data_IF_355764273271
#
_entry.id   IF_355764273271
#
_cell.length_a   1.000
_cell.length_b   1.000
_cell.length_c   1.000
_cell.angle_alpha   90.00
_cell.angle_beta   90.00
_cell.angle_gamma   90.00
#
_symmetry.space_group_name_H-M   'P 1'
#
loop_
_entity.id
_entity.type
_entity.pdbx_description
1 polymer ?
#
# COMPACT_ATOMS: atom_id res chain seq x y z
N UNK A 1 -24.70 -1.99 0.58
CA UNK A 1 -22.89 -3.24 0.46
C UNK A 1 -23.07 -3.89 1.88
N UNK A 2 -22.88 -5.03 1.09
CA UNK A 2 -22.44 -5.99 2.49
C UNK A 2 -20.98 -6.40 3.15
N UNK A 3 -20.77 -6.40 4.30
CA UNK A 3 -19.46 -5.72 5.32
C UNK A 3 -19.38 -7.17 6.04
N UNK A 4 -18.41 -7.85 5.66
CA UNK A 4 -18.14 -8.97 6.70
C UNK A 4 -17.05 -8.46 7.98
N UNK A 5 -18.26 -8.83 9.08
CA UNK A 5 -17.68 -8.54 10.51
C UNK A 5 -17.51 -9.50 10.74
N UNK A 6 -16.71 -10.26 11.58
CA UNK A 6 -16.15 -10.96 12.89
C UNK A 6 -16.44 -12.07 12.27
N UNK A 7 -17.99 -12.76 12.28
CA UNK A 7 -18.18 -14.03 11.99
C UNK A 7 -19.27 -14.50 10.58
N UNK A 8 -19.73 -13.21 10.32
CA UNK A 8 -21.21 -12.63 9.45
C UNK A 8 -20.79 -11.60 8.77
N UNK A 9 -21.70 -11.65 7.17
CA UNK A 9 -21.73 -10.87 7.12
C UNK A 9 -23.23 -9.92 7.10
N UNK A 10 -23.08 -8.61 7.28
CA UNK A 10 -23.57 -7.40 7.84
C UNK A 10 -24.22 -6.67 6.74
N UNK A 11 -25.34 -5.49 6.32
CA UNK A 11 -25.10 -4.14 6.10
C UNK A 11 -23.99 -3.55 6.74
N UNK A 12 -23.90 -2.33 5.47
CA UNK A 12 -22.60 -1.48 5.87
C UNK A 12 -23.14 -0.49 6.80
N UNK A 13 -24.76 -0.07 7.08
CA UNK A 13 -24.95 0.43 8.09
C UNK A 13 -25.24 -0.34 9.75
N UNK A 14 -25.05 -1.66 9.47
CA UNK A 14 -24.68 -2.13 10.63
C UNK A 14 -23.47 -3.01 11.00
N UNK A 15 -22.63 -2.36 10.21
CA UNK A 15 -21.39 -2.58 10.28
C UNK A 15 -20.19 -1.94 11.17
N UNK A 16 -20.49 -1.85 12.84
CA UNK A 16 -20.25 -1.46 14.11
C UNK A 16 -18.84 -1.98 14.60
N UNK A 17 -18.27 -1.72 15.13
CA UNK A 17 -17.10 -1.67 16.49
C UNK A 17 -17.55 -1.32 17.64
N UNK A 18 -16.68 -1.86 18.16
CA UNK A 18 -16.92 -1.38 19.55
C UNK A 18 -16.06 0.15 20.11
N UNK A 19 -16.26 0.96 20.59
CA UNK A 19 -15.55 1.81 21.17
C UNK A 19 -14.69 1.43 22.06
N UNK A 20 -14.37 0.30 22.96
CA UNK A 20 -13.66 -0.30 23.81
C UNK A 20 -12.46 -1.00 22.73
N UNK A 21 -12.94 -1.42 20.88
CA UNK A 21 -11.67 -2.45 20.09
C UNK A 21 -10.49 -1.46 20.19
N UNK A 22 -9.05 -1.82 20.73
CA UNK A 22 -7.88 -1.58 20.96
C UNK A 22 -7.29 -0.70 19.61
N UNK A 23 -8.02 -1.34 18.47
CA UNK A 23 -7.61 -0.64 17.20
C UNK A 23 -8.04 0.65 16.97
N UNK A 24 -9.58 0.95 17.62
CA UNK A 24 -10.00 2.25 17.72
C UNK A 24 -9.45 2.86 18.87
N UNK A 25 -8.96 2.46 19.61
CA UNK A 25 -8.31 3.66 21.21
C UNK A 25 -7.01 3.69 20.52
N UNK A 26 -6.30 2.49 20.17
CA UNK A 26 -4.73 2.57 20.53
C UNK A 26 -3.77 2.21 18.76
N UNK A 27 -4.84 2.07 17.88
CA UNK A 27 -4.70 1.73 16.44
C UNK A 27 -3.46 0.05 16.81
N UNK A 28 -4.15 -0.37 17.30
CA UNK A 28 -3.26 -1.86 17.57
C UNK A 28 -4.30 -2.76 17.06
N UNK A 29 -4.18 -3.13 15.46
CA UNK A 29 -4.04 -3.79 14.54
C UNK A 29 -3.38 -3.84 13.05
N UNK A 30 -3.82 -4.60 12.31
CA UNK A 30 -3.31 -4.54 11.05
C UNK A 30 -3.96 -4.54 10.07
N UNK A 31 -3.56 -4.28 8.57
CA UNK A 31 -4.79 -4.04 7.39
C UNK A 31 -3.99 -4.64 6.33
N UNK A 32 -4.74 -5.40 5.38
CA UNK A 32 -4.29 -4.93 4.01
C UNK A 32 -5.43 -4.05 3.14
N UNK A 33 -4.89 -3.79 1.80
CA UNK A 33 -5.16 -3.36 0.90
C UNK A 33 -5.76 -4.31 -0.28
N UNK A 34 -6.58 -4.74 -0.62
CA UNK A 34 -6.43 -5.54 -2.52
C UNK A 34 -7.36 -5.13 -3.29
N UNK A 35 -7.13 -5.73 -4.89
CA UNK A 35 -7.45 -4.74 -6.05
C UNK A 35 -8.39 -5.82 -6.76
N UNK A 36 -9.19 -6.13 -7.13
CA UNK A 36 -9.84 -7.19 -8.16
C UNK A 36 -9.75 -6.74 -9.01
N UNK A 37 -9.81 -7.42 -10.36
CA UNK A 37 -9.62 -7.14 -11.83
C UNK A 37 -10.60 -8.08 -12.40
N UNK A 38 -12.00 -8.00 -13.05
CA UNK A 38 -12.63 -8.56 -13.27
C UNK A 38 -12.81 -10.29 -12.90
N UNK A 39 -13.49 -9.71 -11.12
CA UNK A 39 -13.39 -10.86 -10.45
C UNK A 39 -12.58 -11.44 -9.66
N UNK A 40 -11.43 -11.28 -10.38
CA UNK A 40 -9.96 -12.03 -10.00
C UNK A 40 -9.32 -11.04 -8.75
N UNK A 41 -8.69 -11.39 -8.08
CA UNK A 41 -8.05 -11.16 -7.13
C UNK A 41 -6.59 -10.82 -7.14
N UNK A 42 -5.79 -9.61 -7.18
CA UNK A 42 -5.01 -9.23 -7.21
C UNK A 42 -3.94 -9.88 -6.16
N UNK A 43 -2.70 -10.64 -6.58
CA UNK A 43 -1.65 -11.12 -5.47
C UNK A 43 -2.26 -11.61 -3.99
N UNK A 44 -3.89 -12.14 -4.34
CA UNK A 44 -4.23 -12.55 -2.64
C UNK A 44 -3.52 -13.43 -1.95
N UNK A 45 -2.61 -13.84 -2.22
CA UNK A 45 -1.65 -15.20 -1.59
C UNK A 45 -0.53 -14.29 -0.86
N UNK A 46 -0.09 -13.75 -1.46
CA UNK A 46 0.49 -12.79 -1.25
C UNK A 46 0.77 -11.36 -0.31
N UNK A 47 -0.84 -10.77 -0.09
CA UNK A 47 -1.40 -10.15 0.83
C UNK A 47 -1.78 -10.60 1.86
N UNK A 48 -2.31 -11.78 1.77
CA UNK A 48 -2.43 -12.80 3.08
C UNK A 48 -1.83 -13.06 3.88
N UNK A 49 -0.07 -13.66 3.31
CA UNK A 49 0.98 -14.12 4.00
C UNK A 49 1.61 -12.96 4.54
N UNK A 50 1.63 -11.66 3.80
CA UNK A 50 1.84 -10.62 4.51
C UNK A 50 1.24 -9.88 5.85
N UNK A 51 0.06 -10.11 5.70
CA UNK A 51 -1.10 -9.77 6.81
C UNK A 51 -0.85 -10.89 8.45
N UNK A 52 -0.68 -11.83 7.64
CA UNK A 52 0.05 -13.03 8.85
C UNK A 52 1.16 -12.44 9.83
N UNK A 53 2.33 -12.17 8.54
CA UNK A 53 3.54 -11.53 9.12
C UNK A 53 3.19 -10.56 10.22
N UNK A 54 2.44 -9.21 9.36
CA UNK A 54 2.41 -8.29 10.11
C UNK A 54 1.53 -8.60 11.70
N UNK A 55 0.26 -9.23 11.80
CA UNK A 55 -0.16 -9.91 12.67
C UNK A 55 0.69 -10.54 13.90
N UNK A 56 1.46 -11.39 13.23
CA UNK A 56 2.26 -12.31 14.43
C UNK A 56 3.97 -11.79 15.27
N UNK A 57 4.29 -10.44 14.35
CA UNK A 57 4.91 -9.22 14.33
C UNK A 57 4.44 -8.69 15.86
N UNK A 58 3.21 -8.59 15.67
CA UNK A 58 1.89 -7.94 17.13
C UNK A 58 1.78 -8.69 18.11
N UNK A 59 2.43 -10.10 17.90
CA UNK A 59 2.16 -11.11 19.19
C UNK A 59 0.41 -11.89 18.64
N UNK A 60 -0.28 -11.15 17.63
CA UNK A 60 -1.99 -10.87 17.26
C UNK A 60 -1.66 -12.70 16.67
N UNK A 61 -3.12 -13.45 16.85
CA UNK A 61 -3.43 -14.87 15.92
C UNK A 61 -4.62 -14.03 15.00
N UNK A 62 -4.75 -14.22 13.84
CA UNK A 62 -5.67 -14.17 12.80
C UNK A 62 -6.55 -15.29 13.62
N UNK A 63 -8.16 -14.28 13.64
CA UNK A 63 -9.03 -15.27 13.87
C UNK A 63 -9.62 -16.26 13.18
N UNK A 64 -9.07 -16.61 11.98
CA UNK A 64 -9.77 -17.35 11.22
C UNK A 64 -8.56 -17.89 10.21
N UNK A 65 -8.68 -18.93 9.57
CA UNK A 65 -6.85 -19.43 8.81
C UNK A 65 -6.58 -18.52 7.41
N UNK A 66 -6.09 -18.90 6.91
CA UNK A 66 -5.35 -18.31 5.50
C UNK A 66 -6.36 -18.58 4.72
N UNK A 67 -6.81 -19.75 4.04
CA UNK A 67 -7.80 -20.32 3.33
C UNK A 67 -9.14 -20.21 3.88
N UNK A 68 -9.72 -19.48 4.68
CA UNK A 68 -10.92 -19.37 4.87
C UNK A 68 -10.60 -17.61 4.93
N UNK A 69 -9.73 -17.17 5.30
CA UNK A 69 -9.97 -15.50 4.61
C UNK A 69 -9.99 -15.24 3.76
N UNK A 70 -9.25 -16.05 2.83
CA UNK A 70 -9.13 -16.13 1.16
C UNK A 70 -10.38 -15.97 0.37
N UNK A 71 -11.66 -17.18 1.10
CA UNK A 71 -12.66 -17.58 0.99
C UNK A 71 -14.01 -16.29 1.22
N UNK A 72 -13.18 -15.41 2.41
CA UNK A 72 -14.15 -14.54 2.53
C UNK A 72 -14.18 -13.50 1.94
N UNK A 73 -12.88 -12.91 1.62
CA UNK A 73 -12.36 -11.97 0.05
C UNK A 73 -12.90 -12.06 -1.06
N UNK A 74 -13.04 -13.56 -1.41
CA UNK A 74 -14.09 -14.22 -2.49
C UNK A 74 -15.49 -13.54 -2.10
N UNK A 75 -15.91 -13.89 -1.17
CA UNK A 75 -17.58 -13.81 -0.91
C UNK A 75 -17.72 -12.89 -0.70
N UNK A 76 -17.04 -11.91 -0.66
CA UNK A 76 -17.23 -10.12 0.26
C UNK A 76 -17.57 -9.45 -1.74
N UNK A 77 -16.77 -10.16 -2.77
CA UNK A 77 -16.92 -9.99 -3.74
C UNK A 77 -18.15 -10.07 -4.40
N UNK A 78 -18.47 -11.52 -4.34
CA UNK A 78 -19.82 -11.90 -5.11
C UNK A 78 -20.64 -11.71 -4.64
N UNK A 79 -20.88 -11.43 -3.10
CA UNK A 79 -21.70 -10.90 -2.39
C UNK A 79 -22.35 -9.39 -2.51
N UNK A 80 -21.25 -8.51 -3.22
CA UNK A 80 -21.48 -7.13 -3.38
C UNK A 80 -21.56 -6.89 -5.09
N UNK A 81 -21.58 -8.14 -6.30
CA UNK A 81 -21.21 -8.23 -7.17
C UNK A 81 -20.67 -7.37 -7.92
N UNK A 82 -19.09 -6.94 -7.48
CA UNK A 82 -18.37 -6.55 -7.71
C UNK A 82 -17.36 -7.29 -8.68
N UNK A 83 -16.81 -6.61 -10.12
CA UNK A 83 -15.84 -7.28 -10.87
C UNK A 83 -14.54 -6.28 -10.49
N UNK A 84 -14.40 -4.90 -10.36
CA UNK A 84 -13.32 -3.87 -9.73
C UNK A 84 -13.75 -3.76 -8.65
N UNK A 85 -12.66 -4.31 -8.48
CA UNK A 85 -13.24 -3.46 -6.49
C UNK A 85 -11.39 -2.83 -5.65
N UNK A 86 -12.03 -2.11 -5.05
CA UNK A 86 -11.07 -1.94 -3.75
C UNK A 86 -11.70 -2.50 -2.37
N UNK A 87 -10.70 -3.50 -2.03
CA UNK A 87 -10.63 -5.05 -0.81
C UNK A 87 -10.09 -4.07 0.48
N UNK A 88 -10.67 -4.47 1.53
CA UNK A 88 -9.70 -3.70 2.57
C UNK A 88 -10.07 -5.19 3.59
N UNK A 89 -8.81 -5.86 4.32
CA UNK A 89 -8.77 -6.30 5.53
C UNK A 89 -8.41 -5.53 6.42
N UNK A 90 -8.89 -5.62 7.34
CA UNK A 90 -8.68 -5.17 8.77
C UNK A 90 -8.82 -6.11 9.84
N UNK A 91 -7.75 -6.25 10.71
CA UNK A 91 -7.88 -7.30 12.32
C UNK A 91 -7.25 -6.58 13.00
N UNK A 92 -7.84 -6.14 14.10
CA UNK A 92 -7.93 -4.95 14.85
C UNK A 92 -7.90 -6.75 16.64
N UNK A 93 -6.63 -5.73 17.57
CA UNK A 93 -6.74 -6.67 18.55
C UNK A 93 -8.23 -7.14 19.21
N UNK A 94 -8.84 -5.94 18.87
CA UNK A 94 -10.69 -6.65 19.43
C UNK A 94 -10.48 -5.57 20.59
N UNK A 95 -11.94 -6.01 20.91
CA UNK A 95 -12.75 -5.08 22.42
C UNK A 95 -12.05 -5.54 23.31
N UNK A 96 -11.64 -4.90 24.21
CA UNK A 96 -11.28 -5.55 26.02
C UNK A 96 -11.41 -4.02 27.06
N UNK A 97 -10.93 -4.31 28.04
CA UNK A 97 -10.79 -3.44 29.40
C UNK A 97 -9.76 -2.28 28.35
N UNK A 98 -10.09 -0.94 29.04
CA UNK A 98 -8.65 0.31 28.52
C UNK A 98 -7.41 -0.19 29.20
N UNK A 99 -6.78 0.23 28.70
CA UNK A 99 -5.06 -0.32 29.10
C UNK A 99 -4.38 -1.00 28.01
N UNK A 100 -2.73 -0.95 27.80
CA UNK A 100 -1.93 -1.10 27.00
C UNK A 100 -1.68 -2.76 27.08
N UNK A 101 -2.06 -3.69 27.91
CA UNK A 101 -1.63 -5.01 27.65
C UNK A 101 -2.44 -5.35 27.04
N UNK A 102 -1.94 -6.57 25.86
CA UNK A 102 -2.70 -7.20 25.01
C UNK A 102 -3.59 -8.25 25.52
N UNK A 103 -3.20 -8.56 26.77
CA UNK A 103 -4.01 -9.60 27.33
C UNK A 103 -5.49 -9.66 27.90
N UNK A 104 -5.53 -8.13 27.96
CA UNK A 104 -7.10 -7.11 27.98
C UNK A 104 -7.66 -7.74 26.64
N UNK A 105 -7.56 -7.87 25.86
CA UNK A 105 -8.54 -8.48 24.67
C UNK A 105 -8.41 -9.94 24.44
N UNK A 106 -9.66 -10.70 24.74
CA UNK A 106 -9.98 -11.68 24.07
C UNK A 106 -9.57 -12.60 22.78
N UNK A 107 -10.45 -11.44 21.54
CA UNK A 107 -10.70 -11.97 20.89
C UNK A 107 -10.40 -10.74 19.36
N UNK A 108 -9.72 -11.40 18.51
CA UNK A 108 -9.61 -9.64 17.63
C UNK A 108 -10.76 -9.49 16.71
N UNK A 109 -10.75 -8.31 15.97
CA UNK A 109 -12.05 -8.16 15.57
C UNK A 109 -11.46 -8.07 14.29
N UNK A 110 -12.31 -8.87 12.76
CA UNK A 110 -12.36 -8.97 11.83
C UNK A 110 -13.14 -8.13 10.72
N UNK A 111 -12.20 -7.74 10.04
CA UNK A 111 -13.55 -6.67 9.04
C UNK A 111 -13.13 -7.15 7.17
N UNK A 112 -13.65 -7.42 7.14
CA UNK A 112 -13.50 -7.33 5.35
C UNK A 112 -14.54 -6.24 4.50
N UNK A 113 -13.70 -5.43 3.64
CA UNK A 113 -14.88 -4.73 2.81
C UNK A 113 -14.73 -4.62 2.21
N UNK A 114 -15.70 -4.72 0.73
CA UNK A 114 -15.37 -4.81 -0.50
C UNK A 114 -16.43 -3.78 -1.25
N UNK A 115 -15.82 -2.50 -2.02
CA UNK A 115 -16.50 -1.67 -2.48
C UNK A 115 -15.78 -1.51 -3.81
N UNK A 116 -16.82 -0.84 -4.76
CA UNK A 116 -16.54 -0.55 -5.94
C UNK A 116 -15.22 0.08 -6.38
N UNK A 117 -14.26 -0.07 -7.35
CA UNK A 117 -13.33 0.43 -7.40
C UNK A 117 -13.24 1.75 -8.36
N UNK A 118 -12.72 2.99 -7.86
CA UNK A 118 -13.04 4.30 -9.02
C UNK A 118 -11.65 4.45 -9.70
N UNK A 119 -11.69 3.69 -10.85
CA UNK A 119 -10.16 3.87 -11.77
C UNK A 119 -9.77 5.71 -11.47
N UNK A 120 -8.47 5.61 -11.83
CA UNK A 120 -7.57 7.05 -11.41
C UNK A 120 -7.59 7.36 -13.02
N UNK A 121 -7.84 9.06 -13.02
CA UNK A 121 -8.05 9.78 -14.61
C UNK A 121 -7.00 9.42 -15.12
N UNK A 122 -7.46 9.48 -16.23
CA UNK A 122 -6.41 8.66 -17.43
C UNK A 122 -4.90 9.79 -17.52
N UNK A 123 -5.24 10.75 -17.59
CA UNK A 123 -4.05 12.10 -17.51
C UNK A 123 -2.94 12.10 -16.32
N UNK A 124 -3.32 10.93 -14.95
CA UNK A 124 -2.07 10.87 -14.30
C UNK A 124 -1.11 9.87 -14.48
N UNK A 125 -1.71 8.86 -15.35
CA UNK A 125 -0.73 7.91 -16.64
C UNK A 125 0.05 8.72 -17.75
N UNK A 126 -0.91 9.49 -18.39
CA UNK A 126 -0.41 9.87 -19.84
C UNK A 126 0.72 11.48 -19.32
N UNK A 127 0.71 11.90 -18.18
CA UNK A 127 0.79 13.28 -18.12
C UNK A 127 1.53 13.15 -16.76
N UNK A 128 1.26 11.90 -16.11
CA UNK A 128 2.33 12.17 -14.07
C UNK A 128 1.56 12.92 -13.75
N UNK A 129 1.92 12.71 -12.09
CA UNK A 129 1.60 13.73 -10.93
C UNK A 129 2.25 14.37 -10.67
N UNK A 130 2.11 14.95 -10.00
CA UNK A 130 3.35 15.76 -8.70
C UNK A 130 3.39 15.34 -7.29
N UNK A 131 4.33 15.30 -6.49
CA UNK A 131 4.64 14.62 -5.43
C UNK A 131 5.20 15.86 -4.70
N UNK A 132 5.33 16.02 -3.08
CA UNK A 132 6.41 16.69 -2.49
C UNK A 132 7.52 16.03 -1.85
N UNK A 133 8.31 16.57 -1.02
CA UNK A 133 8.80 15.63 -0.20
C UNK A 133 7.70 16.71 1.28
N UNK A 134 7.77 15.63 1.99
CA UNK A 134 7.16 15.96 3.49
C UNK A 134 9.03 16.42 4.44
N UNK A 135 7.80 17.65 5.25
CA UNK A 135 8.47 17.91 6.33
C UNK A 135 8.53 16.31 7.32
N UNK A 136 6.87 15.83 7.85
CA UNK A 136 7.11 15.10 8.57
C UNK A 136 7.87 13.61 8.06
N UNK A 137 8.62 13.41 8.93
CA UNK A 137 9.78 12.29 8.71
C UNK A 137 8.98 11.19 8.58
N UNK A 138 9.93 9.82 8.51
CA UNK A 138 8.90 8.86 8.45
C UNK A 138 9.01 7.59 10.12
N UNK A 139 8.50 7.54 10.36
CA UNK A 139 8.53 6.91 12.28
C UNK A 139 9.86 5.84 12.04
N UNK A 140 10.82 5.99 12.72
CA UNK A 140 12.19 5.10 12.70
C UNK A 140 11.81 3.87 12.83
N UNK A 141 12.50 2.70 12.16
CA UNK A 141 12.09 1.42 12.27
C UNK A 141 12.22 0.89 13.80
N UNK A 142 13.17 1.59 14.78
CA UNK A 142 13.32 1.25 15.92
C UNK A 142 11.78 1.73 16.67
N UNK A 143 10.90 2.52 16.75
CA UNK A 143 10.21 3.13 17.15
C UNK A 143 8.82 2.02 16.79
N UNK A 144 8.21 2.23 15.13
CA UNK A 144 7.65 1.39 14.97
C UNK A 144 7.68 0.75 13.25
N UNK A 145 8.36 -0.65 13.24
CA UNK A 145 9.16 -1.44 12.36
C UNK A 145 7.74 -1.24 10.95
N UNK A 146 8.71 -0.77 9.85
CA UNK A 146 7.58 -0.21 9.13
C UNK A 146 6.99 -1.70 8.00
N UNK A 147 8.23 -2.65 8.30
CA UNK A 147 7.46 -3.82 7.72
C UNK A 147 5.96 -4.44 8.08
N UNK A 148 5.56 -4.13 9.36
CA UNK A 148 4.28 -4.44 9.66
C UNK A 148 3.46 -3.17 9.48
N UNK A 149 2.62 -3.80 8.56
CA UNK A 149 1.41 -2.94 7.85
C UNK A 149 0.28 -2.81 9.15
N UNK A 150 0.55 -2.03 9.91
CA UNK A 150 -0.07 -1.25 11.22
C UNK A 150 -1.00 -0.85 10.91
N UNK A 151 -2.23 -0.46 11.63
CA UNK A 151 -3.25 0.47 12.19
C UNK A 151 -2.57 1.85 12.44
N UNK A 152 -1.39 2.37 12.40
CA UNK A 152 -1.07 3.50 12.94
C UNK A 152 -0.69 4.57 11.95
N UNK A 153 -1.70 4.47 11.50
CA UNK A 153 -1.23 5.65 10.01
C UNK A 153 -1.19 6.98 10.07
N UNK A 154 -1.03 7.14 11.55
CA UNK A 154 -1.27 8.99 11.41
C UNK A 154 0.18 9.53 10.89
N UNK A 155 1.33 9.10 11.06
CA UNK A 155 2.80 9.74 10.49
C UNK A 155 2.43 9.81 8.66
N UNK A 156 1.84 8.40 8.24
CA UNK A 156 1.29 8.84 7.19
C UNK A 156 0.61 9.89 6.38
N UNK A 157 -0.95 10.09 7.51
CA UNK A 157 -2.07 11.29 7.04
C UNK A 157 -1.43 12.34 7.13
N UNK A 158 -0.73 12.92 8.31
CA UNK A 158 0.17 13.78 8.20
C UNK A 158 0.73 14.35 7.01
N UNK A 159 1.89 13.61 6.58
CA UNK A 159 2.52 13.51 5.52
C UNK A 159 1.59 13.94 4.43
N UNK A 160 0.09 13.35 4.09
CA UNK A 160 -0.68 13.22 3.23
C UNK A 160 -1.22 15.04 3.20
N UNK A 161 -1.41 15.53 4.32
CA UNK A 161 -2.37 16.84 4.48
C UNK A 161 -1.17 17.72 3.99
N UNK A 162 0.35 17.70 3.91
CA UNK A 162 1.38 18.80 3.25
C UNK A 162 1.24 18.13 1.80
N UNK A 163 0.89 17.45 1.36
CA UNK A 163 0.55 17.22 -0.33
C UNK A 163 -0.56 17.93 -0.53
N UNK A 164 -1.68 17.87 -0.06
CA UNK A 164 -2.80 17.87 -0.18
C UNK A 164 -2.69 20.16 -0.18
N UNK A 165 -2.01 20.31 0.74
CA UNK A 165 -1.71 21.90 1.38
C UNK A 165 -0.97 22.42 0.16
N UNK A 166 0.12 21.26 -0.63
CA UNK A 166 0.71 21.65 -1.72
C UNK A 166 -0.24 21.64 -2.96
N UNK A 167 -1.19 21.11 -3.27
CA UNK A 167 -1.86 20.71 -3.97
C UNK A 167 -1.39 19.88 -4.81
N UNK A 168 -0.62 18.50 -4.34
CA UNK A 168 -0.08 17.74 -4.81
C UNK A 168 -0.72 16.51 -5.02
N UNK A 169 -0.58 15.12 -5.84
CA UNK A 169 -1.28 13.80 -5.50
C UNK A 169 -0.38 13.10 -4.14
N UNK A 170 1.18 13.06 -3.94
CA UNK A 170 1.39 12.56 -2.96
C UNK A 170 2.57 13.12 -2.16
N UNK A 171 3.28 12.92 -1.01
CA UNK A 171 4.26 13.17 -0.61
C UNK A 171 4.71 12.03 -0.21
N UNK A 172 6.18 12.14 -0.64
CA UNK A 172 7.67 11.35 -0.20
C UNK A 172 8.05 11.16 1.31
N UNK A 173 8.12 10.16 1.91
CA UNK A 173 8.92 10.37 3.18
C UNK A 173 10.53 10.15 3.46
N UNK A 174 10.57 11.18 4.30
CA UNK A 174 12.52 11.28 4.36
C UNK A 174 12.67 10.16 5.67
N UNK A 175 13.44 9.36 5.83
CA UNK A 175 13.88 9.10 7.31
C UNK A 175 14.30 10.04 8.20
N UNK A 176 15.18 9.41 9.23
CA UNK A 176 15.36 11.17 9.84
C UNK A 176 16.86 11.21 9.46
N UNK A 177 17.69 10.00 8.67
CA UNK A 177 19.00 10.52 7.66
C UNK A 177 18.62 10.92 6.57
N UNK A 178 17.74 11.72 6.49
CA UNK A 178 17.37 12.04 5.10
C UNK A 178 17.74 11.43 3.89
N UNK A 179 17.67 9.82 3.80
CA UNK A 179 17.06 9.03 3.30
C UNK A 179 15.60 8.78 2.68
N UNK A 180 15.23 8.97 1.08
CA UNK A 180 14.57 8.32 0.94
C UNK A 180 13.91 7.03 1.61
N UNK A 181 12.51 6.81 1.46
CA UNK A 181 11.64 5.91 2.02
C UNK A 181 10.54 5.82 1.15
N UNK A 182 9.63 5.96 1.11
CA UNK A 182 8.34 5.85 0.87
C UNK A 182 7.27 6.76 0.43
N UNK A 183 6.09 6.55 0.01
CA UNK A 183 5.01 7.72 -0.30
C UNK A 183 4.20 7.57 0.90
N UNK A 184 3.01 8.00 0.92
CA UNK A 184 2.02 8.06 2.39
C UNK A 184 1.29 6.51 2.17
N UNK A 185 1.29 6.06 0.79
CA UNK A 185 0.64 5.04 0.45
C UNK A 185 1.21 4.02 -0.55
N UNK A 186 2.22 4.48 -0.65
CA UNK A 186 2.93 3.78 -2.47
C UNK A 186 4.70 3.77 -1.96
N UNK A 187 5.17 2.98 -2.71
CA UNK A 187 6.40 3.15 -2.55
C UNK A 187 6.98 3.63 -4.04
N UNK A 188 8.47 4.36 -4.08
CA UNK A 188 8.71 5.32 -4.99
C UNK A 188 10.19 4.58 -5.86
N UNK A 189 10.50 4.64 -7.03
CA UNK A 189 10.90 4.51 -8.18
C UNK A 189 11.34 5.47 -8.83
N UNK A 190 13.06 5.32 -9.03
CA UNK A 190 13.89 6.61 -9.74
C UNK A 190 14.41 5.60 -11.02
N UNK A 191 14.61 6.41 -12.34
CA UNK A 191 15.22 6.08 -13.45
C UNK A 191 16.62 7.30 -13.69
N UNK A 192 18.22 6.09 -13.26
CA UNK A 192 18.93 7.14 -13.31
C UNK A 192 20.18 6.16 -14.35
N UNK A 193 20.69 7.25 -15.26
CA UNK A 193 21.81 6.23 -16.21
C UNK A 193 20.85 4.72 -17.03
N UNK A 194 19.57 4.63 -17.19
CA UNK A 194 19.08 3.89 -17.54
C UNK A 194 18.99 2.34 -17.10
N UNK A 195 19.56 2.89 -15.29
CA UNK A 195 18.86 2.11 -14.23
C UNK A 195 17.86 2.61 -13.18
N UNK A 196 17.25 1.12 -13.29
CA UNK A 196 15.77 1.66 -12.31
C UNK A 196 16.47 1.40 -10.44
N UNK A 197 16.15 2.51 -9.96
CA UNK A 197 16.69 2.15 -8.20
C UNK A 197 15.49 2.62 -7.50
N UNK A 198 15.59 2.08 -6.36
CA UNK A 198 14.45 2.43 -5.69
C UNK A 198 15.19 1.97 -4.28
N UNK A 199 14.53 2.72 -3.23
CA UNK A 199 14.91 2.73 -1.79
C UNK A 199 14.81 1.04 -1.58
N UNK A 200 15.73 1.14 -0.37
CA UNK A 200 16.38 -0.20 0.20
C UNK A 200 15.62 -0.32 1.30
N UNK A 201 15.15 -1.43 1.63
CA UNK A 201 13.90 -1.93 2.62
C UNK A 201 14.48 -1.20 4.25
N UNK A 202 16.25 -1.18 4.24
CA UNK A 202 16.18 -0.77 5.48
C UNK A 202 16.45 0.64 5.96
N UNK A 203 16.19 1.76 4.87
CA UNK A 203 16.04 3.11 4.97
C UNK A 203 14.55 3.11 5.65
N UNK A 204 13.90 2.18 5.94
CA UNK A 204 12.63 2.38 6.67
C UNK A 204 11.23 1.78 6.09
N UNK A 205 11.11 1.38 5.62
CA UNK A 205 9.47 1.54 4.13
C UNK A 205 9.11 0.03 3.92
N UNK A 206 7.30 -0.10 3.62
CA UNK A 206 7.23 -1.49 3.31
C UNK A 206 7.58 -1.77 1.92
N UNK A 207 7.70 -3.63 2.58
CA UNK A 207 8.10 -3.48 0.97
C UNK A 207 6.93 -3.94 0.60
N UNK A 208 6.68 -3.43 -0.50
CA UNK A 208 5.19 -3.47 -1.33
C UNK A 208 5.25 -4.18 -2.27
N UNK A 209 4.34 -5.16 -2.29
CA UNK A 209 4.13 -6.25 -3.23
C UNK A 209 4.09 -5.79 -4.56
N UNK A 210 3.19 -4.55 -5.19
CA UNK A 210 3.34 -4.14 -6.65
C UNK A 210 4.96 -3.87 -6.41
N UNK A 211 5.90 -3.24 -6.36
CA UNK A 211 6.93 -2.98 -6.15
C UNK A 211 7.74 -4.29 -6.45
N UNK A 212 7.83 -5.54 -5.67
CA UNK A 212 8.19 -6.81 -6.02
C UNK A 212 8.06 -7.16 -7.16
N UNK A 213 6.79 -7.01 -7.71
CA UNK A 213 6.48 -7.00 -9.60
C UNK A 213 6.94 -6.34 -10.32
N UNK A 214 7.73 -4.90 -9.93
CA UNK A 214 7.89 -3.99 -10.64
C UNK A 214 9.47 -4.54 -10.84
N UNK A 215 10.16 -4.91 -9.54
CA UNK A 215 11.64 -5.24 -9.60
C UNK A 215 11.62 -7.07 -10.94
N UNK A 216 10.66 -7.24 -10.31
CA UNK A 216 10.79 -8.36 -11.23
C UNK A 216 10.85 -8.41 -12.78
N UNK A 217 9.37 -7.74 -13.33
CA UNK A 217 9.77 -7.26 -14.65
C UNK A 217 10.71 -5.96 -15.03
N UNK A 218 11.09 -5.32 -14.36
CA UNK A 218 12.21 -5.12 -14.79
C UNK A 218 13.43 -5.91 -15.23
N UNK A 219 13.82 -7.18 -14.44
CA UNK A 219 14.48 -7.75 -14.64
C UNK A 219 14.10 -8.89 -16.10
N UNK A 220 13.11 -9.48 -15.88
CA UNK A 220 12.37 -10.02 -16.93
C UNK A 220 12.61 -9.03 -18.60
N UNK A 221 12.63 -7.24 -18.40
CA UNK A 221 13.00 -6.82 -19.61
C UNK A 221 14.49 -6.39 -19.58
N UNK A 222 14.93 -7.21 -18.89
CA UNK A 222 16.86 -6.45 -18.87
C UNK A 222 17.29 -5.53 -18.21
N UNK A 223 16.17 -4.59 -17.65
CA UNK A 223 16.52 -3.09 -17.00
C UNK A 223 17.49 -3.49 -15.69
N UNK A 224 18.60 -2.99 -15.79
CA UNK A 224 19.59 -2.82 -14.48
C UNK A 224 18.39 -2.21 -13.23
N UNK A 225 18.22 -3.47 -12.19
CA UNK A 225 17.22 -2.26 -11.38
C UNK A 225 18.41 -2.84 -10.04
N UNK A 226 18.06 -1.74 -8.84
CA UNK A 226 18.67 -1.82 -7.49
C UNK A 226 17.81 -1.35 -6.68
N UNK A 227 17.76 -1.88 -5.40
CA UNK A 227 17.70 -1.54 -3.88
C UNK A 227 18.75 -0.87 -3.60
N UNK A 228 18.43 0.35 -3.20
CA UNK A 228 19.89 1.70 -2.88
C UNK A 228 19.26 2.57 -1.52
N UNK A 229 20.15 3.19 -1.00
CA UNK A 229 19.72 4.14 -0.51
C UNK A 229 19.79 5.79 -1.52
N UNK A 230 18.76 6.64 -1.15
CA UNK A 230 18.49 7.28 -2.18
C UNK A 230 18.10 8.64 -1.46
N UNK A 231 18.51 9.77 -1.76
CA UNK A 231 18.53 11.28 -1.21
C UNK A 231 17.40 11.87 -2.19
N UNK A 232 17.19 13.20 -1.40
CA UNK A 232 15.99 14.46 -2.13
C UNK A 232 16.91 14.98 -3.69
N UNK A 233 18.34 14.77 -3.91
CA UNK A 233 18.60 14.87 -4.70
C UNK A 233 19.11 14.24 -6.03
N UNK A 234 18.74 12.67 -5.05
CA UNK A 234 18.30 11.52 -6.47
C UNK A 234 17.00 11.98 -6.82
N UNK A 235 16.17 11.88 -5.97
CA UNK A 235 14.74 12.21 -6.49
C UNK A 235 14.92 13.68 -7.63
N UNK A 236 14.96 14.88 -7.32
CA UNK A 236 14.92 15.80 -8.59
C UNK A 236 16.17 15.96 -9.54
N UNK A 237 16.84 14.75 -9.27
CA UNK A 237 17.73 14.64 -10.48
C UNK A 237 17.80 13.42 -11.23
N UNK A 238 16.74 13.06 -11.08
CA UNK A 238 16.02 11.35 -11.64
C UNK A 238 15.72 11.86 -13.37
N UNK A 239 16.34 11.09 -14.36
CA UNK A 239 15.49 11.03 -15.74
C UNK A 239 14.18 10.59 -15.63
N UNK A 240 13.57 9.88 -14.69
CA UNK A 240 12.08 9.17 -14.73
C UNK A 240 12.12 8.95 -13.18
N UNK A 241 11.14 9.99 -12.65
CA UNK A 241 10.14 8.98 -11.18
C UNK A 241 8.98 8.46 -11.61
N UNK A 242 8.42 7.53 -10.82
CA UNK A 242 7.28 6.80 -10.82
C UNK A 242 6.63 6.30 -8.95
N UNK A 243 5.80 5.90 -8.45
CA UNK A 243 4.53 5.17 -7.87
C UNK A 243 4.40 4.16 -7.81
N UNK A 244 4.26 3.53 -7.02
CA UNK A 244 3.76 2.04 -6.90
C UNK A 244 2.89 1.21 -5.84
N UNK A 245 1.75 0.73 -6.05
CA UNK A 245 0.80 0.46 -4.58
C UNK A 245 -0.39 -0.62 -5.71
N UNK A 246 -1.10 -1.08 -5.03
CA UNK A 246 -1.69 -2.16 -5.65
C UNK A 246 -2.96 -1.61 -6.23
N UNK A 247 -3.36 -0.20 -5.92
CA UNK A 247 -4.18 0.32 -6.53
C UNK A 247 -4.11 1.12 -7.70
N UNK A 248 -3.02 1.92 -7.76
CA UNK A 248 -2.05 2.84 -8.20
C UNK A 248 -1.16 2.49 -9.81
N UNK A 249 -1.28 0.84 -9.49
CA UNK A 249 -0.30 -0.30 -10.62
C UNK A 249 1.00 1.17 -10.78
N UNK A 250 1.86 1.31 -11.38
CA UNK A 250 2.76 2.36 -11.67
C UNK A 250 2.54 3.65 -12.11
N UNK A 251 2.42 4.22 -11.38
CA UNK A 251 1.80 6.12 -11.56
C UNK A 251 3.05 6.95 -11.78
N UNK A 252 3.03 7.65 -12.73
CA UNK A 252 4.19 8.35 -13.58
C UNK A 252 3.85 9.76 -12.35
N UNK A 253 5.62 10.18 -12.08
CA UNK A 253 5.75 10.83 -11.21
C UNK A 253 6.63 11.90 -12.40
N UNK A 254 6.11 12.99 -12.66
CA UNK A 254 6.92 14.27 -13.61
C UNK A 254 7.55 15.44 -12.82
N UNK A 255 6.79 15.55 -11.46
CA UNK A 255 7.00 16.86 -10.51
C UNK A 255 7.41 16.33 -8.89
N UNK A 256 8.82 17.05 -8.56
CA UNK A 256 9.04 16.63 -6.95
C UNK A 256 9.15 18.23 -6.47
N UNK A 257 8.55 18.61 -5.44
CA UNK A 257 8.82 20.10 -4.99
C UNK A 257 8.40 20.87 -6.22
N UNK A 258 7.94 21.48 -7.13
CA UNK A 258 7.48 22.06 -7.96
C UNK A 258 8.68 21.98 -9.14
N UNK A 259 9.43 21.08 -8.98
CA UNK A 259 10.87 20.65 -10.18
C UNK A 259 10.40 19.59 -11.13
N UNK A 260 10.33 19.72 -12.13
CA UNK A 260 10.03 18.89 -13.36
C UNK A 260 11.43 17.75 -13.32
N UNK A 261 10.83 16.55 -13.16
CA UNK A 261 11.76 15.08 -13.60
C UNK A 261 11.92 14.86 -14.61
N UNK A 262 13.17 14.92 -15.63
CA UNK A 262 13.21 14.75 -17.27
C UNK A 262 12.49 15.90 -18.03
N UNK A 263 12.05 15.40 -18.40
CA UNK A 263 11.42 16.25 -19.75
C UNK A 263 10.33 16.98 -19.08
N UNK A 264 9.72 16.50 -17.89
CA UNK A 264 8.32 16.48 -17.27
C UNK A 264 7.48 15.75 -18.07
N UNK A 265 7.45 14.85 -18.51
CA UNK A 265 6.46 13.49 -19.23
C UNK A 265 7.08 12.16 -18.54
N UNK A 266 6.39 11.37 -18.44
CA UNK A 266 6.36 9.83 -18.01
C UNK A 266 7.74 9.50 -18.97
N UNK A 267 8.24 8.58 -18.38
CA UNK A 267 9.24 8.29 -19.30
C UNK A 267 9.20 7.20 -19.59
N UNK A 268 10.28 6.36 -20.59
CA UNK A 268 10.56 5.46 -21.33
C UNK A 268 10.31 4.49 -20.61
N UNK A 269 11.17 3.79 -19.81
CA UNK A 269 11.21 2.87 -18.58
C UNK A 269 9.79 2.63 -17.84
N UNK A 270 9.54 4.16 -17.19
CA UNK A 270 8.08 3.61 -16.56
C UNK A 270 6.97 4.02 -17.34
N UNK A 271 6.85 3.59 -18.87
CA UNK A 271 5.80 3.34 -19.48
C UNK A 271 5.93 1.86 -19.99
N UNK A 272 6.85 1.44 -19.95
CA UNK A 272 7.20 0.25 -20.33
C UNK A 272 7.08 -0.86 -19.16
N UNK A 273 7.43 -0.28 -17.93
CA UNK A 273 7.03 -1.12 -16.93
C UNK A 273 5.29 -1.26 -16.65
N UNK A 274 4.55 -0.43 -16.77
CA UNK A 274 3.33 0.00 -16.44
C UNK A 274 2.84 -0.44 -17.62
N UNK A 275 3.07 -0.42 -18.82
CA UNK A 275 2.82 -1.47 -20.09
C UNK A 275 2.63 -2.68 -20.37
N UNK A 276 3.58 -3.34 -19.80
CA UNK A 276 4.20 -4.65 -19.34
C UNK A 276 3.15 -5.21 -18.00
N UNK A 277 3.36 -4.55 -16.57
CA UNK A 277 2.57 -4.60 -15.73
C UNK A 277 0.86 -5.01 -15.75
N UNK A 278 0.81 -4.20 -17.02
CA UNK A 278 -1.00 -4.53 -17.78
C UNK A 278 -0.98 -5.66 -18.33
N UNK A 279 0.15 -5.81 -19.42
CA UNK A 279 -0.03 -6.73 -20.18
C UNK A 279 -0.17 -8.07 -19.52
N UNK A 280 1.28 -8.59 -18.00
CA UNK A 280 1.49 -9.51 -17.43
C UNK A 280 -0.03 -9.78 -16.56
N UNK A 281 -0.71 -8.68 -16.36
CA UNK A 281 -1.72 -8.91 -14.93
C UNK A 281 -2.49 -10.34 -14.40
N UNK A 282 -2.92 -11.23 -15.60
CA UNK A 282 -3.58 -12.28 -15.58
C UNK A 282 -2.47 -13.11 -14.97
N UNK A 283 -1.36 -13.00 -15.13
CA UNK A 283 0.05 -13.73 -13.97
C UNK A 283 -0.15 -13.55 -12.60
N UNK A 284 -0.65 -11.86 -12.29
CA UNK A 284 -0.72 -11.69 -10.95
C UNK A 284 -2.28 -12.05 -10.69
N UNK A 285 -2.80 -12.55 -11.46
CA UNK A 285 -4.49 -12.42 -10.42
C UNK A 285 -4.90 -14.07 -9.95
N UNK A 286 -5.18 -13.97 -8.21
CA UNK A 286 -5.32 -15.50 -7.94
C UNK A 286 -6.60 -16.42 -8.85
N UNK A 287 -6.49 -17.78 -9.03
CA UNK A 287 -7.35 -17.94 -9.34
C UNK A 287 -8.78 -17.91 -8.41
N UNK A 288 -9.99 -17.97 -9.26
CA UNK A 288 -11.15 -18.08 -8.38
C UNK A 288 -11.74 -19.63 -7.36
#
# INVERSE_FOLDING_TARGET
MWVYLNDRFVPQEEAVVSVFDHGFLYGDGVFETLRAYRGRIFQLTEHLARLERSASELGMALPVTRERLADLVRESLTRNQLQEAYLRITVSRGPGEIGLDPALCKSPTLVVIAKPFEPYPESFYTDGVSVIIAQTRRTPPEALPPHIKSLNFLNNVLAKMEAKAAGSHEALLLNHQGEVTEGTTSNVFVVQGKRLCTPAVECGLLAGITRGIVLQLAREAGIPAAETRLTASDLTGAEECFLTNTTQEVLPVTQVDGRRIGDGRPGEITRLLHASFRAGLDRFLDDL
#
